data_IF_570687492498
#
_entry.id   IF_570687492498
#
_cell.length_a   1.000
_cell.length_b   1.000
_cell.length_c   1.000
_cell.angle_alpha   90.00
_cell.angle_beta   90.00
_cell.angle_gamma   90.00
#
_symmetry.space_group_name_H-M   'P 1'
#
loop_
_entity.id
_entity.type
_entity.pdbx_description
1 polymer ?
#
# COMPACT_ATOMS: atom_id res chain seq x y z
N UNK A 1 8.52 29.12 -26.57
CA UNK A 1 7.00 29.32 -26.04
C UNK A 1 7.05 27.96 -24.63
N UNK A 2 7.47 28.26 -23.94
CA UNK A 2 7.63 27.63 -23.30
C UNK A 2 6.65 26.21 -22.33
N UNK A 3 6.52 25.04 -22.94
CA UNK A 3 5.61 24.34 -22.33
C UNK A 3 5.77 24.35 -20.67
N UNK A 4 4.66 25.09 -20.37
CA UNK A 4 4.73 25.14 -18.48
C UNK A 4 4.42 23.68 -18.57
N UNK A 5 5.13 23.08 -17.49
CA UNK A 5 4.77 21.77 -16.96
C UNK A 5 3.72 22.06 -15.67
N UNK A 6 2.12 21.62 -15.80
CA UNK A 6 1.62 21.96 -14.80
C UNK A 6 2.10 21.21 -13.73
N UNK A 7 3.10 22.14 -12.86
CA UNK A 7 3.14 21.20 -11.43
C UNK A 7 2.44 20.48 -10.88
N UNK A 8 2.57 18.67 -10.82
CA UNK A 8 1.87 17.94 -10.01
C UNK A 8 2.87 18.42 -8.46
N UNK A 9 1.65 18.35 -7.78
CA UNK A 9 2.13 18.64 -6.82
C UNK A 9 2.92 17.46 -6.20
N UNK A 10 4.08 17.72 -5.06
CA UNK A 10 5.56 16.17 -4.88
C UNK A 10 4.43 15.25 -3.58
N UNK A 11 4.70 13.80 -4.24
CA UNK A 11 3.77 13.08 -2.91
C UNK A 11 4.54 13.38 -1.74
N UNK A 12 3.52 13.29 -1.06
CA UNK A 12 3.61 13.95 0.56
C UNK A 12 4.37 12.16 1.12
N UNK A 13 5.54 12.60 1.93
CA UNK A 13 5.86 11.35 2.71
C UNK A 13 5.93 11.71 4.34
N UNK A 14 5.65 10.34 5.14
CA UNK A 14 5.76 10.64 6.01
C UNK A 14 6.54 9.04 6.81
N UNK A 15 7.22 9.16 7.63
CA UNK A 15 8.95 8.68 7.93
C UNK A 15 8.13 8.30 9.80
N UNK A 16 7.92 6.62 9.81
CA UNK A 16 7.70 6.43 10.99
C UNK A 16 8.55 4.55 11.54
N UNK A 17 9.84 5.41 12.17
CA UNK A 17 10.71 4.07 13.00
C UNK A 17 11.09 5.05 13.63
N UNK A 18 11.33 3.89 15.40
CA UNK A 18 11.93 4.26 16.63
C UNK A 18 13.83 4.44 16.15
N UNK A 19 14.33 4.28 15.09
CA UNK A 19 15.56 4.36 15.30
C UNK A 19 15.84 5.85 14.59
N UNK A 20 15.88 6.89 15.41
CA UNK A 20 16.61 8.34 14.77
C UNK A 20 17.41 7.90 13.50
N UNK A 21 18.33 7.35 12.69
CA UNK A 21 19.25 7.03 12.18
C UNK A 21 18.72 6.33 11.03
N UNK A 22 17.65 5.30 11.46
CA UNK A 22 17.08 4.61 10.22
C UNK A 22 15.91 6.18 9.84
N UNK A 23 15.49 7.10 10.10
CA UNK A 23 14.79 8.07 9.59
C UNK A 23 15.02 8.95 8.66
N UNK A 24 16.37 9.61 9.46
CA UNK A 24 17.73 10.25 9.30
C UNK A 24 18.01 9.16 7.49
N UNK A 25 18.49 8.47 7.32
CA UNK A 25 18.33 7.69 6.25
C UNK A 25 17.69 7.57 5.02
N UNK A 26 16.44 6.99 5.13
CA UNK A 26 15.43 6.89 4.72
C UNK A 26 14.80 8.44 4.00
N UNK A 27 15.16 9.82 4.73
CA UNK A 27 14.18 10.66 4.50
C UNK A 27 15.61 11.58 3.56
N UNK A 28 17.09 11.32 3.60
CA UNK A 28 17.77 11.46 2.91
C UNK A 28 17.76 10.32 1.21
N UNK A 29 17.10 9.24 1.67
CA UNK A 29 17.07 8.65 0.29
C UNK A 29 15.68 9.37 -0.28
N UNK A 30 14.79 9.34 0.11
CA UNK A 30 13.24 10.26 0.01
C UNK A 30 14.16 11.64 -1.40
N UNK A 31 14.70 12.19 -0.31
CA UNK A 31 15.27 13.86 -0.94
C UNK A 31 16.47 13.67 -2.45
N UNK A 32 16.55 12.91 -2.83
CA UNK A 32 17.38 12.07 -3.77
C UNK A 32 16.36 12.37 -4.94
N UNK A 33 14.95 11.84 -4.74
CA UNK A 33 13.90 12.17 -5.78
C UNK A 33 13.05 13.58 -5.60
N UNK A 34 13.33 14.06 -6.89
CA UNK A 34 12.62 15.58 -6.51
C UNK A 34 11.14 15.81 -6.62
N UNK A 35 10.36 14.73 -6.83
CA UNK A 35 8.69 14.42 -6.90
C UNK A 35 8.25 14.00 -5.62
N UNK A 36 9.03 13.76 -4.52
CA UNK A 36 9.13 12.95 -3.61
C UNK A 36 9.50 14.06 -2.06
N UNK A 37 8.48 14.33 -0.98
CA UNK A 37 8.71 15.38 0.28
C UNK A 37 8.42 14.82 1.33
N UNK A 38 9.19 14.46 2.02
CA UNK A 38 9.09 14.30 3.76
C UNK A 38 8.64 15.36 4.61
N UNK A 39 6.72 15.15 5.12
CA UNK A 39 6.33 16.14 5.46
C UNK A 39 6.07 15.89 6.89
N UNK A 40 6.52 15.02 7.56
CA UNK A 40 6.37 14.50 8.96
C UNK A 40 7.42 13.25 9.36
N UNK A 41 7.50 13.00 10.39
CA UNK A 41 8.18 11.96 11.09
C UNK A 41 7.71 11.93 12.51
N UNK A 42 7.94 10.24 12.75
CA UNK A 42 7.48 9.95 14.21
C UNK A 42 8.44 8.63 14.64
N UNK A 43 8.21 8.14 16.52
CA UNK A 43 9.38 7.24 16.41
C UNK A 43 8.60 6.12 17.00
N UNK A 44 7.19 6.29 16.99
CA UNK A 44 6.56 4.88 17.02
C UNK A 44 5.08 5.08 16.50
N UNK A 45 3.95 4.03 16.75
CA UNK A 45 3.07 4.19 16.17
C UNK A 45 1.78 5.35 16.64
N UNK A 46 1.99 5.23 18.36
CA UNK A 46 0.96 6.40 19.29
C UNK A 46 1.36 7.85 18.68
N UNK A 47 2.69 7.93 18.08
CA UNK A 47 3.24 9.07 17.83
C UNK A 47 2.59 9.49 16.35
N UNK A 48 3.01 8.42 15.51
CA UNK A 48 2.77 9.13 14.76
C UNK A 48 1.00 8.93 14.09
N UNK A 49 0.05 8.43 14.73
CA UNK A 49 -1.13 8.82 14.85
C UNK A 49 -1.44 10.20 15.07
N UNK A 50 -0.82 10.73 16.46
CA UNK A 50 -0.88 12.16 17.24
C UNK A 50 -0.50 13.03 15.69
N UNK A 51 0.57 12.90 15.28
CA UNK A 51 1.37 13.61 14.53
C UNK A 51 0.21 13.91 12.92
N UNK A 52 -0.66 12.63 12.70
CA UNK A 52 -1.66 12.40 11.59
C UNK A 52 -2.83 13.56 11.95
N UNK A 53 -3.36 13.35 13.12
CA UNK A 53 -4.56 13.66 13.65
C UNK A 53 -3.88 15.45 13.63
N UNK A 54 -3.15 15.80 14.25
CA UNK A 54 -2.56 17.28 13.70
C UNK A 54 -2.67 17.96 12.45
N UNK A 55 -1.74 17.33 11.31
CA UNK A 55 -2.21 17.24 9.94
C UNK A 55 -3.61 17.13 9.38
N UNK A 56 -4.47 16.23 9.50
CA UNK A 56 -5.33 16.22 8.72
C UNK A 56 -6.55 18.03 9.52
N UNK A 57 -5.97 18.26 10.42
CA UNK A 57 -6.44 19.32 10.85
C UNK A 57 -6.22 20.74 10.57
N UNK A 58 -4.77 20.88 9.96
CA UNK A 58 -3.72 21.75 9.80
C UNK A 58 -3.60 21.95 7.95
N UNK A 59 -2.40 21.02 7.77
CA UNK A 59 -2.04 20.99 6.36
C UNK A 59 -2.30 20.17 5.22
N UNK A 60 -2.82 18.92 5.52
CA UNK A 60 -4.05 17.98 5.00
C UNK A 60 -2.42 16.75 5.43
N UNK A 61 -3.39 15.32 4.88
CA UNK A 61 -2.85 14.19 5.38
C UNK A 61 -1.84 13.93 4.31
N UNK A 62 -0.68 12.97 4.78
CA UNK A 62 0.38 12.59 4.01
C UNK A 62 0.14 11.35 2.69
N UNK A 63 0.36 11.29 1.69
CA UNK A 63 -0.35 10.29 0.52
C UNK A 63 0.29 8.74 0.81
N UNK A 64 2.14 9.10 1.69
CA UNK A 64 2.16 7.70 2.15
C UNK A 64 2.63 7.50 3.15
N UNK A 65 2.43 6.61 3.79
CA UNK A 65 3.42 6.82 5.91
C UNK A 65 4.56 5.66 5.24
N UNK A 66 5.79 4.92 5.63
CA UNK A 66 6.62 4.50 5.48
C UNK A 66 6.37 4.15 6.58
N UNK A 67 6.22 3.11 7.26
CA UNK A 67 5.99 2.16 8.89
C UNK A 67 7.35 0.66 9.12
N UNK A 68 7.64 1.16 10.00
CA UNK A 68 8.16 0.32 10.96
C UNK A 68 7.52 -1.07 11.21
N UNK A 69 8.24 -2.17 11.21
CA UNK A 69 7.13 -2.86 11.84
C UNK A 69 7.70 -2.98 13.62
N UNK A 70 8.79 -3.18 13.55
CA UNK A 70 9.14 -3.03 14.86
C UNK A 70 9.32 -2.00 15.69
N UNK A 71 8.43 -1.30 16.32
CA UNK A 71 8.86 -0.19 17.76
C UNK A 71 8.45 -0.40 19.09
N UNK A 72 8.85 -0.01 20.05
CA UNK A 72 7.95 -0.08 21.52
C UNK A 72 6.71 0.79 21.31
N UNK A 73 5.95 0.50 22.16
CA UNK A 73 4.44 0.96 22.70
C UNK A 73 3.63 0.25 21.59
N UNK A 74 3.44 1.52 20.74
CA UNK A 74 3.10 0.55 19.22
C UNK A 74 3.60 0.23 18.16
N UNK A 75 3.21 -1.36 18.24
CA UNK A 75 3.68 -1.59 16.88
C UNK A 75 3.29 -0.91 15.63
N UNK A 76 3.96 -1.35 14.58
CA UNK A 76 3.55 -0.58 12.96
C UNK A 76 2.51 -1.17 12.61
N UNK A 77 1.73 -2.52 12.92
CA UNK A 77 1.15 -3.67 12.15
C UNK A 77 -0.34 -3.02 13.37
N UNK A 78 -0.25 -2.42 14.34
CA UNK A 78 -1.30 -2.09 15.28
C UNK A 78 -1.51 -0.60 14.70
N UNK A 79 -0.61 0.18 14.49
CA UNK A 79 -0.76 1.91 13.86
C UNK A 79 -1.01 1.57 12.55
N UNK A 80 -0.71 0.38 11.55
CA UNK A 80 -1.28 0.46 10.39
C UNK A 80 -3.03 0.25 10.10
N UNK A 81 -3.22 -0.80 11.05
CA UNK A 81 -4.85 -0.52 11.44
C UNK A 81 -5.32 0.49 11.68
N UNK A 82 -5.01 0.95 13.02
CA UNK A 82 -5.36 2.34 13.39
C UNK A 82 -5.48 3.17 11.91
N UNK A 83 -4.42 3.45 11.20
CA UNK A 83 -4.76 4.02 10.46
C UNK A 83 -5.36 3.74 9.19
N UNK A 84 -5.91 2.93 8.71
CA UNK A 84 -6.43 2.08 8.12
C UNK A 84 -8.13 2.47 8.46
N UNK A 85 -8.56 2.64 9.47
CA UNK A 85 -9.58 2.69 10.16
C UNK A 85 -9.96 4.65 9.75
N UNK A 86 -9.26 5.20 10.37
CA UNK A 86 -9.30 6.86 10.45
C UNK A 86 -8.80 7.79 9.94
N UNK A 87 -7.68 7.18 8.80
CA UNK A 87 -7.13 7.89 7.52
C UNK A 87 -7.36 6.71 6.39
N UNK A 88 -8.15 6.74 5.81
CA UNK A 88 -8.38 5.98 4.88
C UNK A 88 -8.03 6.06 3.55
N UNK A 89 -7.33 7.94 3.32
CA UNK A 89 -6.54 8.15 2.07
C UNK A 89 -5.55 7.98 2.36
N UNK A 90 -4.82 7.78 3.27
CA UNK A 90 -3.46 7.40 3.60
C UNK A 90 -2.98 5.95 3.71
N UNK A 91 -1.72 6.10 2.49
CA UNK A 91 -1.32 4.53 1.83
C UNK A 91 -0.37 4.26 2.77
N UNK A 92 -0.14 3.08 3.44
CA UNK A 92 1.36 2.67 4.27
C UNK A 92 2.06 1.67 3.66
N UNK A 93 3.33 1.93 3.10
CA UNK A 93 4.38 1.01 2.88
C UNK A 93 5.43 0.44 4.00
N UNK A 94 4.95 -0.59 4.42
CA UNK A 94 5.67 -1.43 5.11
C UNK A 94 6.93 -1.60 5.07
N UNK A 95 8.23 -1.05 5.92
CA UNK A 95 9.20 -1.60 5.99
C UNK A 95 10.13 -2.63 6.79
N UNK A 96 10.47 -3.29 6.45
CA UNK A 96 11.20 -4.59 7.64
C UNK A 96 12.44 -4.68 7.53
N UNK A 97 13.39 -5.77 7.94
CA UNK A 97 13.94 -6.21 8.18
C UNK A 97 13.95 -8.11 7.69
N UNK A 98 15.21 -8.68 6.64
CA UNK A 98 14.69 -9.85 6.04
C UNK A 98 14.10 -11.04 7.15
N UNK A 99 14.26 -10.89 8.66
CA UNK A 99 13.97 -11.64 9.16
C UNK A 99 12.38 -12.33 9.10
N UNK A 100 11.61 -11.52 8.75
CA UNK A 100 9.91 -10.90 9.34
C UNK A 100 8.79 -10.98 8.46
N UNK A 101 9.34 -12.08 7.61
CA UNK A 101 8.25 -12.42 6.48
C UNK A 101 6.50 -12.86 7.28
N UNK A 102 6.78 -13.27 8.59
CA UNK A 102 5.39 -13.30 9.38
C UNK A 102 4.64 -12.15 9.62
N UNK A 103 5.43 -10.89 10.04
CA UNK A 103 4.96 -9.65 10.09
C UNK A 103 4.34 -8.92 8.52
N UNK A 104 4.98 -9.08 7.87
CA UNK A 104 4.15 -8.25 6.06
C UNK A 104 2.92 -8.92 5.92
N UNK A 105 2.84 -10.36 6.34
CA UNK A 105 0.97 -10.90 6.48
C UNK A 105 0.13 -10.22 7.02
N UNK A 106 0.42 -9.77 8.05
CA UNK A 106 -0.16 -9.04 9.20
C UNK A 106 -0.42 -8.04 8.89
N UNK A 107 0.66 -7.22 8.38
CA UNK A 107 0.43 -5.56 8.11
C UNK A 107 -0.20 -5.67 6.66
N UNK A 108 -0.53 -6.51 5.67
CA UNK A 108 -1.30 -6.66 4.79
C UNK A 108 -2.28 -7.18 4.88
N UNK A 109 -3.05 -7.86 5.63
CA UNK A 109 -4.37 -8.38 6.23
C UNK A 109 -5.04 -6.97 7.14
N UNK A 110 -4.35 -6.03 7.75
CA UNK A 110 -4.99 -4.98 8.25
C UNK A 110 -4.72 -3.94 7.53
N UNK A 111 -4.32 -3.81 6.09
CA UNK A 111 -4.74 -2.42 5.22
C UNK A 111 -3.32 -2.18 4.61
N UNK A 112 -2.50 -2.58 4.98
CA UNK A 112 -0.88 -1.89 4.36
C UNK A 112 -1.63 -1.84 2.87
N UNK A 113 -0.70 -1.33 2.60
CA UNK A 113 -0.62 -0.85 0.87
C UNK A 113 0.30 -1.67 -0.12
N UNK A 114 1.81 -2.01 0.89
CA UNK A 114 3.22 -2.75 0.31
C UNK A 114 3.97 -2.84 1.40
N UNK A 115 4.87 -3.63 1.12
CA UNK A 115 5.66 -3.97 1.76
C UNK A 115 7.20 -4.18 1.00
N UNK A 116 7.99 -3.34 1.60
CA UNK A 116 9.78 -3.47 1.45
C UNK A 116 10.89 -3.92 2.05
N UNK A 117 11.40 -4.26 1.65
CA UNK A 117 12.96 -4.48 3.09
C UNK A 117 13.93 -3.13 2.90
N UNK A 118 14.22 -3.18 4.09
CA UNK A 118 14.81 -1.55 4.65
C UNK A 118 15.93 -1.68 4.29
N UNK A 119 16.31 -2.74 3.77
CA UNK A 119 18.02 -2.68 2.68
C UNK A 119 18.19 -2.44 1.29
N UNK A 120 16.98 -1.63 0.54
CA UNK A 120 16.46 -1.40 -0.72
C UNK A 120 17.47 0.27 -1.07
N UNK A 121 17.70 0.21 -2.14
CA UNK A 121 18.33 1.21 -2.56
C UNK A 121 17.14 2.24 -2.55
N UNK A 122 17.86 3.83 -2.91
CA UNK A 122 16.84 5.09 -3.17
C UNK A 122 16.25 4.77 -4.47
N UNK A 123 16.61 4.47 -5.11
CA UNK A 123 15.89 4.49 -6.67
C UNK A 123 14.49 3.36 -6.20
N UNK A 124 14.22 2.36 -5.95
CA UNK A 124 13.70 1.35 -5.60
C UNK A 124 12.88 2.05 -4.47
N UNK A 125 13.05 2.75 -3.16
CA UNK A 125 12.08 3.21 -2.60
C UNK A 125 11.63 4.49 -2.81
N UNK A 126 12.17 4.97 -3.73
CA UNK A 126 11.29 6.29 -4.50
C UNK A 126 10.28 5.52 -5.72
N UNK A 127 10.64 4.48 -6.23
CA UNK A 127 9.57 3.66 -7.20
C UNK A 127 8.43 3.33 -6.56
N UNK A 128 8.46 2.72 -5.09
CA UNK A 128 7.80 1.79 -4.16
C UNK A 128 6.87 2.72 -3.69
N UNK A 129 7.89 4.16 -3.41
CA UNK A 129 6.42 5.19 -2.65
C UNK A 129 5.56 5.98 -4.17
N UNK A 130 6.26 5.62 -5.00
CA UNK A 130 5.49 6.38 -6.22
C UNK A 130 4.07 5.51 -6.79
N UNK A 131 4.84 4.18 -6.78
CA UNK A 131 3.46 3.24 -7.35
C UNK A 131 2.43 2.98 -5.88
N UNK A 132 3.02 3.07 -4.76
CA UNK A 132 2.40 3.00 -3.42
C UNK A 132 1.28 4.16 -3.61
N UNK A 133 1.45 5.42 -3.76
CA UNK A 133 0.64 6.67 -4.20
C UNK A 133 -0.05 6.57 -4.87
N UNK A 134 0.05 6.22 -5.85
CA UNK A 134 -0.91 5.66 -7.49
C UNK A 134 -1.70 4.30 -7.06
N UNK A 135 -1.94 3.80 -6.04
CA UNK A 135 -2.71 2.78 -5.38
C UNK A 135 -2.14 1.49 -5.75
N UNK A 136 -0.75 1.20 -6.98
CA UNK A 136 -0.54 0.29 -6.65
C UNK A 136 -0.20 -0.33 -6.07
N UNK A 137 0.46 -1.97 -5.83
CA UNK A 137 0.74 -2.70 -4.69
C UNK A 137 2.39 -2.96 -4.68
N UNK A 138 3.07 -2.94 -3.95
CA UNK A 138 4.36 -3.01 -3.86
C UNK A 138 4.74 -4.24 -3.05
N UNK A 139 4.71 -5.64 -3.97
CA UNK A 139 4.87 -6.82 -3.13
C UNK A 139 6.63 -7.53 -3.67
N UNK A 140 7.33 -7.67 -2.57
CA UNK A 140 8.39 -8.70 -3.10
C UNK A 140 7.82 -9.69 -3.52
N UNK A 141 8.60 -10.55 -4.68
CA UNK A 141 8.20 -11.75 -5.27
C UNK A 141 8.18 -12.75 -3.94
N UNK A 142 8.93 -12.50 -2.81
CA UNK A 142 8.60 -13.59 -2.26
C UNK A 142 7.59 -13.94 -1.07
N UNK A 143 7.15 -12.65 -0.97
CA UNK A 143 6.13 -12.42 -0.03
C UNK A 143 4.73 -12.45 -0.80
N UNK A 144 4.66 -11.89 -2.10
CA UNK A 144 4.04 -12.57 -3.19
C UNK A 144 3.63 -14.34 -3.43
N UNK A 145 4.55 -15.09 -3.37
CA UNK A 145 4.53 -16.40 -3.17
C UNK A 145 4.42 -16.85 -2.12
N UNK A 146 4.09 -16.16 -1.01
CA UNK A 146 3.96 -16.40 0.48
C UNK A 146 2.08 -16.63 0.41
N UNK A 147 1.68 -15.23 0.04
CA UNK A 147 0.62 -14.37 0.13
C UNK A 147 -0.27 -15.83 -0.64
N UNK A 148 0.81 -16.60 -1.82
CA UNK A 148 -0.08 -17.22 -2.50
C UNK A 148 -0.50 -18.78 -1.59
N UNK A 149 0.67 -18.97 -1.03
CA UNK A 149 1.38 -20.39 -0.40
C UNK A 149 0.87 -20.78 0.90
N UNK A 150 0.17 -19.19 1.22
CA UNK A 150 -0.76 -20.13 2.90
C UNK A 150 -1.88 -19.73 2.96
N UNK A 151 -2.85 -19.14 1.36
CA UNK A 151 -3.69 -19.19 1.33
C UNK A 151 -4.54 -17.92 2.79
N UNK A 152 -4.94 -17.15 2.55
CA UNK A 152 -4.70 -15.76 3.48
C UNK A 152 -5.60 -16.34 4.75
N UNK A 153 -5.24 -16.51 6.06
CA UNK A 153 -5.98 -17.29 7.03
C UNK A 153 -6.82 -16.85 7.43
N UNK A 154 -8.18 -17.98 7.98
CA UNK A 154 -9.37 -17.33 8.15
C UNK A 154 -9.59 -16.86 9.60
N UNK A 155 -9.37 -15.91 9.89
CA UNK A 155 -9.59 -14.82 10.81
C UNK A 155 -10.68 -13.56 10.62
N UNK A 156 -11.23 -13.69 10.29
CA UNK A 156 -12.80 -12.42 10.95
C UNK A 156 -13.65 -12.75 11.12
N UNK A 157 -14.35 -13.22 11.97
CA UNK A 157 -15.90 -13.85 12.49
C UNK A 157 -15.86 -12.38 12.93
N UNK A 158 -17.15 -12.00 12.24
CA UNK A 158 -18.16 -11.21 13.23
C UNK A 158 -18.27 -9.54 12.52
N UNK A 159 -18.98 -9.42 11.10
CA UNK A 159 -19.90 -8.65 11.02
C UNK A 159 -20.00 -9.06 9.38
N UNK A 160 -21.31 -9.33 9.28
CA UNK A 160 -21.94 -9.27 7.78
C UNK A 160 -21.17 -10.35 6.50
N UNK A 161 -21.82 -11.66 6.72
CA UNK A 161 -21.72 -12.10 5.58
C UNK A 161 -22.30 -11.75 4.09
N UNK A 162 -22.15 -10.91 3.60
CA UNK A 162 -22.17 -11.70 2.02
C UNK A 162 -21.06 -12.30 1.66
N UNK A 163 -21.48 -13.34 1.14
CA UNK A 163 -20.56 -14.30 0.66
C UNK A 163 -19.32 -13.68 -0.42
N UNK A 164 -18.04 -14.02 -0.05
CA UNK A 164 -16.86 -13.61 -0.96
C UNK A 164 -17.26 -13.61 -2.77
N UNK A 165 -17.82 -15.10 -2.72
CA UNK A 165 -18.41 -15.16 -4.58
C UNK A 165 -18.95 -14.30 -4.56
N UNK A 166 -20.41 -13.58 -3.87
CA UNK A 166 -21.09 -12.64 -4.41
C UNK A 166 -20.62 -11.03 -4.34
N UNK A 167 -19.38 -11.18 -3.79
CA UNK A 167 -18.76 -9.38 -4.16
C UNK A 167 -18.34 -9.25 -5.43
N UNK A 168 -17.48 -10.19 -6.04
CA UNK A 168 -17.05 -10.14 -7.37
C UNK A 168 -18.06 -10.33 -8.39
N UNK A 169 -19.56 -10.81 -8.23
CA UNK A 169 -20.17 -10.23 -9.01
C UNK A 169 -20.69 -8.81 -9.68
N UNK A 170 -20.52 -8.21 -8.83
CA UNK A 170 -20.45 -6.77 -9.05
C UNK A 170 -19.94 -6.89 -10.35
N UNK A 171 -18.39 -7.24 -10.53
CA UNK A 171 -17.44 -6.77 -11.42
C UNK A 171 -17.86 -7.44 -12.78
N UNK A 172 -17.69 -6.44 -14.29
CA UNK A 172 -17.99 -6.71 -15.80
C UNK A 172 -16.69 -7.85 -15.77
N UNK A 173 -17.23 -8.40 -16.54
CA UNK A 173 -16.13 -9.91 -16.89
C UNK A 173 -14.67 -9.22 -17.27
N UNK A 174 -14.04 -7.74 -17.87
CA UNK A 174 -12.89 -7.26 -17.95
C UNK A 174 -12.76 -7.01 -16.42
N UNK A 175 -13.28 -6.59 -15.90
CA UNK A 175 -12.78 -6.21 -14.49
C UNK A 175 -12.29 -7.37 -13.64
N UNK A 176 -13.25 -8.32 -13.67
CA UNK A 176 -12.73 -9.39 -13.13
C UNK A 176 -11.59 -10.24 -13.95
N UNK A 177 -10.83 -10.64 -15.25
CA UNK A 177 -9.59 -10.40 -15.42
C UNK A 177 -9.01 -9.75 -14.68
N UNK A 178 -8.83 -8.44 -14.91
CA UNK A 178 -7.62 -7.51 -14.38
C UNK A 178 -7.61 -7.90 -12.74
N UNK A 179 -8.69 -8.35 -11.70
CA UNK A 179 -8.73 -8.69 -10.68
C UNK A 179 -7.93 -9.66 -10.47
N UNK A 180 -8.08 -10.77 -11.00
CA UNK A 180 -7.39 -12.29 -11.63
C UNK A 180 -6.04 -12.18 -11.67
N UNK A 181 -5.62 -10.98 -12.24
CA UNK A 181 -4.21 -10.74 -13.14
C UNK A 181 -3.62 -10.00 -11.93
N UNK A 182 -4.60 -9.25 -10.75
CA UNK A 182 -3.86 -8.59 -9.81
C UNK A 182 -3.44 -9.86 -8.70
N UNK A 183 -4.20 -11.03 -8.40
CA UNK A 183 -4.17 -11.82 -7.46
C UNK A 183 -2.99 -12.55 -7.97
N UNK A 184 -2.73 -12.79 -9.46
CA UNK A 184 -1.66 -13.32 -9.62
C UNK A 184 -0.08 -12.84 -9.78
N UNK A 185 -0.29 -11.22 -9.25
CA UNK A 185 0.85 -10.62 -8.48
C UNK A 185 1.71 -9.75 -10.18
N UNK A 186 0.43 -9.68 -10.80
CA UNK A 186 0.92 -8.97 -12.08
C UNK A 186 0.84 -7.38 -11.95
N UNK A 187 1.85 -6.82 -12.60
CA UNK A 187 1.84 -5.38 -12.61
C UNK A 187 0.56 -4.48 -13.86
N UNK A 188 0.61 -3.43 -13.63
CA UNK A 188 -0.26 -3.15 -15.00
C UNK A 188 -0.02 -3.11 -16.03
N UNK A 189 1.80 -2.58 -16.41
CA UNK A 189 1.93 -2.63 -17.46
C UNK A 189 2.03 -4.42 -18.33
N UNK A 190 2.67 -5.36 -17.09
CA UNK A 190 2.48 -7.14 -17.34
C UNK A 190 1.01 -7.12 -17.58
N UNK A 191 -0.28 -6.33 -16.59
CA UNK A 191 -1.78 -7.19 -17.06
C UNK A 191 -2.07 -5.76 -18.85
N UNK A 192 -1.39 -5.06 -18.83
CA UNK A 192 -1.67 -4.45 -20.49
C UNK A 192 -1.08 -5.34 -21.84
N UNK A 193 0.01 -5.56 -21.73
CA UNK A 193 0.40 -6.48 -21.95
C UNK A 193 -0.51 -7.77 -22.44
N UNK A 194 -0.81 -8.58 -21.24
CA UNK A 194 -1.93 -9.68 -21.47
C UNK A 194 -2.87 -9.56 -22.31
N UNK A 195 -3.17 -8.34 -21.56
CA UNK A 195 -4.92 -8.22 -21.89
C UNK A 195 -4.99 -7.15 -23.06
N UNK A 196 -4.18 -7.05 -23.69
CA UNK A 196 -3.84 -6.01 -24.97
C UNK A 196 -4.37 -4.76 -24.80
N UNK A 197 -3.96 -4.09 -23.79
CA UNK A 197 -4.73 -2.80 -22.97
C UNK A 197 -3.63 -1.89 -23.23
N UNK A 198 -4.02 -0.59 -22.87
CA UNK A 198 -3.15 0.82 -22.68
C UNK A 198 -2.92 0.72 -21.22
N UNK A 199 -1.85 0.68 -20.30
CA UNK A 199 -1.49 0.93 -19.26
C UNK A 199 -2.71 1.61 -18.37
N UNK A 200 -3.17 2.78 -18.78
CA UNK A 200 -4.12 3.91 -18.33
C UNK A 200 -5.61 3.09 -18.34
N UNK A 201 -6.18 2.52 -19.05
CA UNK A 201 -6.85 1.35 -19.36
C UNK A 201 -7.14 0.41 -18.35
N UNK A 202 -5.71 -0.29 -17.78
CA UNK A 202 -5.49 -1.11 -16.52
C UNK A 202 -5.78 -0.34 -15.18
N UNK A 203 -5.08 0.94 -14.82
CA UNK A 203 -5.50 2.12 -14.09
C UNK A 203 -6.46 2.24 -13.61
N UNK A 204 -7.50 2.64 -14.91
CA UNK A 204 -9.15 3.21 -14.53
C UNK A 204 -9.83 1.89 -14.07
N UNK A 205 -9.88 0.42 -14.84
CA UNK A 205 -9.89 -0.98 -14.08
C UNK A 205 -9.51 -1.14 -12.86
N UNK A 206 -8.62 -0.46 -12.42
CA UNK A 206 -8.39 -0.87 -11.03
C UNK A 206 -9.17 0.13 -10.39
N UNK A 207 -9.30 1.32 -10.52
CA UNK A 207 -9.96 2.35 -9.88
C UNK A 207 -11.45 1.95 -9.66
N UNK A 208 -12.02 1.30 -10.49
CA UNK A 208 -13.38 1.03 -10.72
C UNK A 208 -14.02 -0.55 -9.71
N UNK A 209 -12.83 -1.32 -9.91
CA UNK A 209 -12.47 -2.57 -9.00
C UNK A 209 -12.53 -2.00 -7.56
N UNK A 210 -11.68 -1.45 -7.43
CA UNK A 210 -11.25 -0.66 -5.38
C UNK A 210 -12.93 0.08 -5.43
N UNK A 211 -13.48 0.71 -6.00
CA UNK A 211 -14.58 1.64 -5.92
C UNK A 211 -15.99 0.20 -5.83
N UNK A 212 -16.11 -0.96 -6.55
CA UNK A 212 -17.46 -1.19 -6.73
C UNK A 212 -16.77 -2.13 -5.35
N UNK A 213 -15.72 -2.93 -5.18
CA UNK A 213 -15.72 -3.88 -3.86
C UNK A 213 -15.23 -3.09 -2.70
N UNK A 214 -15.28 -1.85 -2.73
CA UNK A 214 -15.05 -0.81 -1.55
C UNK A 214 -13.76 -1.30 -0.98
N UNK A 215 -12.50 -1.18 -1.58
CA UNK A 215 -11.47 -1.69 -1.22
C UNK A 215 -10.62 -0.47 -1.68
N UNK A 216 -9.81 -0.46 -0.91
CA UNK A 216 -8.70 1.19 -0.46
C UNK A 216 -7.29 0.78 -1.93
N UNK A 217 -7.19 -0.01 -1.53
CA UNK A 217 -5.74 -0.83 -3.06
C UNK A 217 -6.11 -1.49 -3.53
N UNK A 218 -5.01 -1.72 -4.58
CA UNK A 218 -4.64 -3.36 -5.35
C UNK A 218 -4.61 -4.11 -4.35
N UNK A 219 -3.52 -4.71 -3.34
CA UNK A 219 -3.12 -5.21 -2.20
C UNK A 219 -4.64 -6.37 -1.75
N UNK A 220 -5.56 -5.36 -1.57
CA UNK A 220 -6.86 -5.77 -1.26
C UNK A 220 -7.72 -6.53 -2.22
N UNK A 221 -7.39 -5.89 -3.56
CA UNK A 221 -8.33 -6.91 -4.45
C UNK A 221 -7.62 -8.40 -4.51
N UNK A 222 -6.10 -8.47 -4.39
CA UNK A 222 -5.22 -9.76 -4.17
C UNK A 222 -5.97 -10.65 -2.97
N UNK A 223 -6.23 -9.98 -1.92
CA UNK A 223 -6.63 -10.55 -0.50
C UNK A 223 -8.15 -10.75 -0.58
N UNK A 224 -8.61 -10.06 -1.27
CA UNK A 224 -10.52 -10.51 -1.56
C UNK A 224 -10.65 -11.52 -2.28
N UNK A 225 -9.73 -11.69 -3.71
CA UNK A 225 -9.82 -13.01 -4.39
C UNK A 225 -9.35 -14.01 -3.92
N UNK A 226 -8.79 -14.35 -3.24
CA UNK A 226 -7.88 -15.32 -2.49
C UNK A 226 -8.93 -16.22 -1.54
N UNK A 227 -9.51 -14.85 -0.72
CA UNK A 227 -10.60 -15.25 0.33
C UNK A 227 -12.03 -15.57 -0.34
N UNK A 228 -12.21 -15.35 -1.80
CA UNK A 228 -13.58 -15.70 -2.53
C UNK A 228 -13.15 -17.39 -2.71
N UNK A 229 -12.35 -18.02 -2.55
CA UNK A 229 -11.91 -19.51 -3.03
C UNK A 229 -11.71 -19.21 -4.82
N UNK A 230 -11.20 -18.13 -5.34
CA UNK A 230 -11.52 -18.30 -7.09
C UNK A 230 -9.69 -18.73 -7.40
#
# INVERSE_FOLDING_TARGET
>A
MGVESEGLRPTSVMIVDDQRYARLGLALMIRKAPDLLVVAEAGDGQEALEVLEGLNRSTGLPDVVLMDVRMPGMDGISATKAMARRFPTVKVLVLTTYDEDDYAFGALEVGASGFLLKDVRAAQLAQAVRAVAQGDAVLTPRVTKEVIARGVPRVLSGAQREGPRERFGALTPRELDVARLIAEGMSNEEIAERLVLQPASVRRNVSRILAKLHLRDRVQIAVAWYKSGR
#
